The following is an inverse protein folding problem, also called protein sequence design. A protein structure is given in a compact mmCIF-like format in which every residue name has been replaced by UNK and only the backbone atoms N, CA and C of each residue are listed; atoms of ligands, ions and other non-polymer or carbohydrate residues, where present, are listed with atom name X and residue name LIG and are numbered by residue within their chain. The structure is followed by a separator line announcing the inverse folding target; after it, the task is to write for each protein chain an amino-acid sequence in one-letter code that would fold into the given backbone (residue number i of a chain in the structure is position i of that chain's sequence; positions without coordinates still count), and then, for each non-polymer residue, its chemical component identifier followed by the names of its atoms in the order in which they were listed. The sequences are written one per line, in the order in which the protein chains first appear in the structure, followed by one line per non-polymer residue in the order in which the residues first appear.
data_IF_657755261931
#
_entry.id   IF_657755261931
#
_cell.length_a   1.000
_cell.length_b   1.000
_cell.length_c   1.000
_cell.angle_alpha   90.00
_cell.angle_beta   90.00
_cell.angle_gamma   90.00
#
_symmetry.space_group_name_H-M   'P 1'
#
loop_
_entity.id
_entity.type
_entity.pdbx_description
1 polymer ?
#
# COMPACT_ATOMS: atom_id res chain seq x y z
N UNK A 1 -6.53 8.39 -5.37
CA UNK A 1 -5.81 6.77 -5.52
C UNK A 1 -5.26 6.41 -4.75
N UNK A 2 -5.12 5.13 -4.14
CA UNK A 2 -4.24 4.71 -3.60
C UNK A 2 -2.79 4.40 -4.03
N UNK A 3 -1.58 4.43 -3.35
CA UNK A 3 -0.37 4.42 -3.64
C UNK A 3 -0.13 3.13 -4.98
N UNK A 4 1.04 3.39 -5.63
CA UNK A 4 0.83 2.34 -6.45
C UNK A 4 1.74 0.73 -6.06
N UNK A 5 1.57 -0.14 -6.50
CA UNK A 5 2.44 -1.53 -6.04
C UNK A 5 3.87 -1.25 -5.85
N UNK A 6 4.37 -2.03 -5.10
CA UNK A 6 5.92 -1.30 -5.44
C UNK A 6 6.99 -2.39 -6.33
N UNK A 7 7.64 -1.58 -7.24
CA UNK A 7 8.26 -2.21 -7.93
C UNK A 7 9.51 -2.17 -6.85
N UNK A 8 10.65 -2.78 -7.07
CA UNK A 8 11.86 -2.78 -6.43
C UNK A 8 12.65 -1.42 -5.69
N UNK A 9 12.62 -0.77 -7.42
CA UNK A 9 12.90 0.87 -6.98
C UNK A 9 12.13 1.30 -6.19
N UNK A 10 10.81 1.29 -6.29
CA UNK A 10 9.42 2.05 -5.01
C UNK A 10 10.06 2.02 -4.24
N UNK A 11 10.15 0.74 -3.76
CA UNK A 11 10.03 -0.45 -2.37
C UNK A 11 11.50 0.62 -2.14
N UNK A 12 12.85 0.44 -2.59
CA UNK A 12 14.28 1.03 -2.10
C UNK A 12 13.47 2.39 -1.59
N UNK A 13 13.03 3.14 -2.24
CA UNK A 13 12.59 4.61 -1.74
C UNK A 13 11.99 4.78 -0.65
N UNK A 14 10.97 3.61 -0.48
CA UNK A 14 9.69 4.04 0.53
C UNK A 14 10.65 4.10 2.07
N UNK A 15 11.85 2.44 1.84
CA UNK A 15 12.37 1.96 2.74
C UNK A 15 13.39 2.82 3.34
N UNK A 16 13.93 3.48 2.61
CA UNK A 16 14.96 4.92 2.86
C UNK A 16 14.52 5.99 3.53
N UNK A 17 13.20 6.61 3.25
CA UNK A 17 12.32 7.34 3.59
C UNK A 17 12.34 7.26 5.08
N UNK A 18 11.56 5.77 5.06
CA UNK A 18 10.89 5.63 6.64
C UNK A 18 11.85 5.05 7.64
N UNK A 19 12.63 4.24 7.07
CA UNK A 19 13.95 3.39 7.94
C UNK A 19 14.89 3.75 7.80
N UNK A 20 15.47 5.13 6.79
CA UNK A 20 16.67 5.03 6.52
C UNK A 20 17.76 4.05 6.23
N UNK A 21 17.05 3.30 5.56
CA UNK A 21 17.61 1.99 4.49
C UNK A 21 18.51 2.24 3.38
N UNK A 22 19.44 1.64 2.89
CA UNK A 22 20.15 1.69 1.94
C UNK A 22 19.35 1.06 0.95
N UNK A 23 19.44 1.42 -0.32
CA UNK A 23 19.12 0.67 -1.11
C UNK A 23 19.71 -0.83 -1.27
N UNK A 24 20.89 -1.12 -1.37
CA UNK A 24 21.78 -2.42 -0.74
C UNK A 24 20.91 -3.48 0.55
N UNK A 25 20.60 -2.54 2.04
CA UNK A 25 19.58 -3.23 2.74
C UNK A 25 18.32 -3.67 2.45
N UNK A 26 17.61 -3.24 1.78
CA UNK A 26 16.24 -3.48 1.55
C UNK A 26 15.94 -4.39 0.38
N UNK A 27 16.81 -3.85 -0.83
CA UNK A 27 16.97 -5.57 -1.45
C UNK A 27 17.40 -7.21 -0.76
N UNK A 28 18.67 -6.76 0.41
CA UNK A 28 18.65 -8.19 1.30
C UNK A 28 17.53 -8.54 1.91
N UNK A 29 16.78 -7.60 2.48
CA UNK A 29 15.26 -7.93 3.22
C UNK A 29 14.20 -8.43 2.77
N UNK A 30 14.17 -8.21 1.45
CA UNK A 30 12.67 -8.08 0.94
C UNK A 30 13.42 -9.42 -0.20
N UNK A 31 14.39 -10.25 -0.29
CA UNK A 31 15.56 -11.04 -0.75
C UNK A 31 14.69 -12.35 -0.01
N UNK A 32 15.05 -11.80 1.23
CA UNK A 32 15.16 -12.77 2.44
C UNK A 32 13.28 -12.98 2.71
N UNK A 33 12.58 -12.25 2.42
CA UNK A 33 11.26 -12.82 2.34
C UNK A 33 10.41 -12.89 1.39
N UNK A 34 11.29 -13.02 0.08
CA UNK A 34 11.09 -13.63 -0.92
C UNK A 34 11.35 -15.30 -0.78
N UNK A 35 12.99 -15.66 -0.09
CA UNK A 35 13.08 -17.04 -0.04
C UNK A 35 12.69 -17.57 0.97
N UNK A 36 11.55 -16.69 2.45
CA UNK A 36 10.26 -17.10 3.07
C UNK A 36 9.29 -17.49 2.55
N UNK A 37 9.19 -17.09 1.76
CA UNK A 37 8.00 -17.29 0.02
C UNK A 37 6.97 -16.68 1.00
N UNK A 38 7.25 -15.68 1.73
CA UNK A 38 6.04 -14.30 2.71
C UNK A 38 5.73 -13.37 1.50
N UNK A 39 6.64 -13.17 0.29
CA UNK A 39 6.22 -12.33 -0.81
C UNK A 39 6.78 -12.54 -1.95
N UNK A 40 6.15 -11.85 -3.15
CA UNK A 40 7.05 -12.48 -4.80
C UNK A 40 8.27 -11.86 -5.45
N UNK A 41 8.55 -12.31 -5.90
CA UNK A 41 9.64 -12.04 -6.85
C UNK A 41 10.71 -10.94 -6.95
N UNK A 42 11.48 -10.22 -5.93
CA UNK A 42 11.61 -8.85 -5.91
C UNK A 42 12.15 -7.97 -6.53
N UNK A 43 12.91 -8.27 -7.96
CA UNK A 43 13.96 -7.74 -8.81
C UNK A 43 12.79 -7.62 -9.90
N UNK A 44 11.93 -6.75 -9.89
CA UNK A 44 10.90 -6.18 -11.02
C UNK A 44 10.87 -4.61 -10.94
N UNK A 45 10.58 -4.43 -12.24
CA UNK A 45 10.50 -3.05 -12.93
C UNK A 45 8.62 -2.92 -13.16
N UNK A 46 8.00 -3.41 -12.67
CA UNK A 46 6.37 -3.28 -12.65
C UNK A 46 5.81 -2.89 -11.53
N UNK A 47 4.88 -2.23 -11.64
CA UNK A 47 3.99 -2.17 -10.64
C UNK A 47 2.52 -2.59 -11.17
N UNK A 48 2.43 -3.61 -11.20
CA UNK A 48 1.03 -3.56 -11.96
C UNK A 48 1.23 -5.34 -11.95
N UNK A 49 -0.02 -5.90 -11.87
CA UNK A 49 -0.12 -7.59 -11.47
C UNK A 49 -0.88 -7.83 -13.19
N UNK A 50 -0.83 -9.16 -13.50
CA UNK A 50 -1.40 -9.65 -14.58
C UNK A 50 -3.06 -10.01 -14.11
N UNK A 51 -3.70 -9.75 -15.01
CA UNK A 51 -5.74 -9.95 -14.68
C UNK A 51 -5.63 -11.85 -14.20
N UNK A 52 -4.81 -12.54 -14.31
CA UNK A 52 -4.90 -13.78 -13.74
C UNK A 52 -4.04 -14.09 -12.26
N UNK A 53 -4.07 -12.81 -11.75
CA UNK A 53 -3.73 -12.62 -10.14
C UNK A 53 -5.01 -12.22 -9.37
N UNK A 54 -6.03 -11.95 -10.42
CA UNK A 54 -7.39 -11.41 -9.85
C UNK A 54 -7.77 -12.55 -8.79
N UNK A 55 -8.11 -13.41 -9.34
CA UNK A 55 -8.63 -14.59 -8.72
C UNK A 55 -8.15 -15.44 -7.26
N UNK A 56 -6.87 -14.96 -7.75
CA UNK A 56 -6.18 -15.44 -6.22
C UNK A 56 -6.30 -14.25 -5.30
N UNK A 57 -6.55 -13.22 -5.63
CA UNK A 57 -6.65 -12.08 -4.47
C UNK A 57 -7.53 -12.62 -3.05
N UNK A 58 -8.18 -13.31 -3.32
CA UNK A 58 -9.72 -12.98 -1.64
C UNK A 58 -8.35 -14.37 -0.95
N UNK A 59 -7.30 -15.20 -1.44
CA UNK A 59 -6.40 -15.88 -1.04
C UNK A 59 -5.39 -15.39 -0.19
N UNK A 60 -5.11 -14.58 -1.14
CA UNK A 60 -4.10 -13.81 -0.77
C UNK A 60 -4.37 -13.26 1.05
N UNK A 61 -4.90 -12.18 0.22
CA UNK A 61 -6.06 -11.74 1.62
C UNK A 61 -5.76 -12.29 2.88
N UNK A 62 -6.76 -13.23 2.61
CA UNK A 62 -7.37 -14.19 3.38
C UNK A 62 -5.72 -15.28 4.52
N UNK A 63 -4.61 -15.07 3.95
CA UNK A 63 -3.66 -15.59 4.57
C UNK A 63 -2.84 -13.98 5.20
N UNK A 64 -3.40 -12.91 5.25
CA UNK A 64 -2.72 -12.03 6.12
C UNK A 64 -3.52 -11.63 7.39
N UNK A 65 -3.25 -13.00 8.20
CA UNK A 65 -3.78 -12.62 9.63
C UNK A 65 -3.57 -11.50 10.42
N UNK A 66 -2.42 -10.78 10.57
CA UNK A 66 -2.54 -9.73 11.05
C UNK A 66 -3.34 -8.60 10.90
N UNK A 67 -3.45 -8.67 9.39
CA UNK A 67 -4.13 -7.39 9.41
C UNK A 67 -6.10 -7.65 8.61
N UNK A 68 -6.63 -8.96 9.63
CA UNK A 68 -8.19 -8.74 8.78
C UNK A 68 -8.76 -7.86 9.40
N UNK A 69 -8.96 -6.48 10.12
CA UNK A 69 -9.59 -6.09 10.29
C UNK A 69 -9.79 -4.69 9.70
N UNK A 70 -8.67 -4.83 8.12
CA UNK A 70 -8.43 -4.20 7.44
C UNK A 70 -8.51 -4.84 6.20
N UNK A 71 -8.76 -5.97 6.30
CA UNK A 71 -8.96 -6.84 5.17
C UNK A 71 -10.86 -7.24 5.14
N UNK A 72 -11.20 -7.40 6.09
CA UNK A 72 -12.39 -7.89 6.69
C UNK A 72 -13.68 -6.52 5.24
N UNK A 73 -13.21 -5.34 5.33
CA UNK A 73 -14.02 -4.29 4.51
C UNK A 73 -14.05 -4.81 3.08
N UNK A 74 -13.05 -5.51 2.77
CA UNK A 74 -12.77 -6.04 1.24
C UNK A 74 -13.66 -7.24 0.96
N UNK A 75 -13.51 -8.07 1.67
CA UNK A 75 -13.81 -9.33 1.62
C UNK A 75 -15.15 -9.35 2.02
N UNK A 76 -16.06 -8.54 2.69
CA UNK A 76 -17.39 -8.51 2.97
C UNK A 76 -18.01 -8.18 1.72
N UNK A 77 -17.46 -7.48 1.26
CA UNK A 77 -17.90 -6.23 -0.14
C UNK A 77 -18.43 -7.39 -0.76
N UNK A 78 -19.41 -6.75 -1.92
CA UNK A 78 -20.12 -7.67 -3.23
C UNK A 78 -19.49 -7.99 -3.91
N UNK A 79 -17.97 -7.00 -3.84
CA UNK A 79 -16.48 -7.66 -4.98
C UNK A 79 -15.64 -6.89 -4.70
N UNK A 80 -14.76 -7.44 -4.69
CA UNK A 80 -13.23 -6.82 -4.94
C UNK A 80 -13.23 -5.88 -6.51
N UNK A 81 -12.35 -4.69 -5.39
CA UNK A 81 -12.22 -3.95 -6.83
C UNK A 81 -11.22 -4.43 -7.74
N UNK A 82 -11.35 -4.10 -9.06
CA UNK A 82 -10.27 -4.09 -9.93
C UNK A 82 -9.91 -3.05 -10.99
N UNK A 83 -8.99 -2.34 -10.82
CA UNK A 83 -8.13 -1.36 -11.12
C UNK A 83 -7.45 -1.59 -12.23
N UNK A 84 -7.39 -0.79 -13.24
CA UNK A 84 -6.48 -0.94 -14.69
C UNK A 84 -5.16 -0.17 -14.12
N UNK A 85 -5.74 0.15 -13.30
CA UNK A 85 -4.01 1.38 -12.66
C UNK A 85 -3.28 -0.04 -11.63
N UNK A 86 -4.08 -1.37 -11.39
CA UNK A 86 -3.26 -2.22 -10.68
C UNK A 86 -3.14 -3.57 -11.89
N UNK A 87 -4.43 -3.65 -12.56
CA UNK A 87 -4.46 -5.04 -13.32
C UNK A 87 -3.61 -4.47 -14.50
N UNK A 88 -3.12 -5.14 -15.38
CA UNK A 88 -3.16 -4.51 -16.76
C UNK A 88 -1.96 -5.46 -17.15
N UNK A 89 -2.11 -6.87 -18.18
CA UNK A 89 -1.24 -7.43 -18.71
C UNK A 89 -0.45 -6.69 -19.66
N UNK A 90 -0.39 -5.66 -20.09
CA UNK A 90 0.43 -5.12 -21.40
C UNK A 90 1.41 -4.67 -20.26
N UNK A 91 1.28 -4.45 -19.16
CA UNK A 91 2.82 -3.16 -18.49
C UNK A 91 3.49 -4.58 -17.69
N UNK A 92 2.89 -5.60 -17.99
CA UNK A 92 3.87 -6.75 -17.45
C UNK A 92 4.46 -7.74 -18.31
N UNK A 93 5.94 -7.80 -18.11
CA UNK A 93 6.96 -8.25 -18.43
C UNK A 93 6.76 -10.31 -18.00
N UNK A 94 7.81 -10.17 -17.14
CA UNK A 94 8.45 -11.50 -17.11
C UNK A 94 7.70 -11.67 -15.29
N UNK A 95 7.65 -10.62 -14.80
CA UNK A 95 7.35 -10.67 -13.79
C UNK A 95 6.74 -9.67 -13.27
N UNK A 96 5.54 -9.48 -12.14
CA UNK A 96 4.67 -8.67 -11.96
C UNK A 96 4.84 -7.49 -10.47
N UNK A 97 4.39 -6.97 -9.92
CA UNK A 97 4.39 -6.25 -8.87
C UNK A 97 5.30 -7.25 -7.58
N UNK A 98 5.59 -6.60 -6.48
CA UNK A 98 5.99 -7.59 -5.71
C UNK A 98 4.71 -7.22 -4.34
N UNK A 99 3.95 -8.40 -4.31
CA UNK A 99 2.85 -8.74 -3.29
C UNK A 99 3.16 -9.87 -2.32
N UNK A 100 2.51 -9.84 -1.63
CA UNK A 100 2.37 -11.15 -0.25
C UNK A 100 1.89 -12.46 -1.31
N UNK A 101 2.35 -13.08 -0.86
CA UNK A 101 2.19 -14.58 -1.55
C UNK A 101 0.75 -15.09 -0.75
N UNK A 102 0.45 -15.08 0.38
CA UNK A 102 -0.60 -15.25 0.91
C UNK A 102 -0.41 -16.10 2.36
N UNK A 103 1.10 -16.94 2.09
CA UNK A 103 1.69 -17.54 3.46
C UNK A 103 1.93 -16.05 4.35
N UNK A 104 1.34 -16.26 5.83
CA UNK A 104 2.26 -15.62 6.63
C UNK A 104 2.96 -16.56 7.95
N UNK A 105 4.30 -15.94 8.17
CA UNK A 105 4.79 -16.50 9.31
C UNK A 105 5.33 -14.95 10.16
N UNK A 106 5.34 -15.74 11.74
CA UNK A 106 5.67 -14.43 12.93
C UNK A 106 7.77 -14.81 12.83
N UNK A 107 8.36 -15.71 12.42
CA UNK A 107 9.65 -15.56 12.48
C UNK A 107 10.18 -14.71 10.75
N UNK A 108 10.74 -13.41 11.14
CA UNK A 108 10.87 -12.45 10.14
C UNK A 108 11.67 -11.65 11.64
N UNK A 109 12.51 -11.40 11.49
CA UNK A 109 13.67 -10.14 12.05
C UNK A 109 12.57 -8.75 11.64
N UNK A 110 13.10 -7.85 12.66
CA UNK A 110 12.87 -6.49 13.00
C UNK A 110 12.42 -5.65 11.65
N UNK A 111 13.65 -6.41 10.73
CA UNK A 111 13.61 -5.21 9.76
C UNK A 111 12.61 -5.87 8.48
N UNK A 112 12.47 -7.55 8.87
CA UNK A 112 11.84 -8.05 7.47
C UNK A 112 10.03 -7.35 8.10
N UNK A 113 9.85 -7.50 9.45
CA UNK A 113 8.48 -6.82 9.90
C UNK A 113 8.10 -5.69 9.08
N UNK A 114 9.28 -5.07 9.03
CA UNK A 114 9.01 -3.85 8.72
C UNK A 114 8.64 -3.30 6.45
N UNK A 115 9.76 -4.09 6.30
CA UNK A 115 9.36 -4.29 4.72
C UNK A 115 8.07 -4.85 4.69
N UNK A 116 7.75 -6.30 5.35
CA UNK A 116 6.66 -6.91 4.63
C UNK A 116 5.45 -6.16 5.34
N UNK A 117 5.54 -5.46 6.32
CA UNK A 117 4.30 -4.68 7.00
C UNK A 117 4.02 -3.34 5.20
N UNK A 118 5.13 -2.26 4.98
CA UNK A 118 4.69 -1.93 3.60
C UNK A 118 4.36 -2.57 2.47
N UNK A 119 5.03 -4.19 2.11
CA UNK A 119 4.57 -4.63 0.72
C UNK A 119 2.40 -4.60 1.42
N UNK A 120 2.69 -5.55 2.53
CA UNK A 120 1.37 -6.04 2.86
C UNK A 120 0.15 -4.47 2.60
N UNK A 121 0.46 -3.74 3.22
CA UNK A 121 -0.91 -2.44 3.42
C UNK A 121 -0.26 -2.12 2.11
N UNK A 122 0.43 -2.32 1.38
CA UNK A 122 0.62 -1.29 -0.11
C UNK A 122 -0.30 -2.40 -0.86
N UNK A 123 -0.65 -3.57 -0.93
CA UNK A 123 -1.22 -4.65 -1.37
C UNK A 123 -3.01 -4.66 -1.06
N UNK A 124 -2.95 -4.09 0.24
CA UNK A 124 -4.31 -4.50 0.94
C UNK A 124 -5.08 -2.31 0.34
N UNK A 125 -4.54 -1.59 0.14
CA UNK A 125 -5.27 -0.45 0.42
C UNK A 125 -5.17 -0.30 -1.80
N UNK A 126 -5.27 -1.27 -2.50
CA UNK A 126 -5.90 -0.87 -3.85
C UNK A 126 -6.26 -1.48 -4.20
N UNK A 127 -7.62 -2.26 -3.19
CA UNK A 127 -8.67 -2.99 -3.00
C UNK A 127 -9.44 -2.27 -2.25
N UNK A 128 -8.75 -0.77 -2.27
CA UNK A 128 -9.76 0.00 -1.28
C UNK A 128 -9.88 0.99 -2.17
N UNK A 129 -11.60 1.92 -1.93
CA UNK A 129 -12.08 2.92 -3.09
C UNK A 129 -10.94 4.15 -3.37
N UNK A 130 -10.59 5.23 -3.85
CA UNK A 130 -10.24 6.23 -3.79
C UNK A 130 -10.79 7.04 -2.66
N UNK A 131 -9.84 7.67 -1.89
CA UNK A 131 -10.13 8.79 -0.97
C UNK A 131 -10.70 9.70 -1.46
N UNK A 132 -11.73 10.12 -0.94
CA UNK A 132 -12.93 10.98 -1.20
C UNK A 132 -12.28 12.46 -0.11
N UNK A 133 -11.69 13.88 -0.73
CA UNK A 133 -11.44 14.94 0.04
C UNK A 133 -12.50 16.00 -1.11
N UNK A 134 -13.00 16.69 0.06
CA UNK A 134 -13.61 18.03 -0.03
C UNK A 134 -12.61 19.12 -0.05
N UNK A 135 -13.28 19.89 -1.03
CA UNK A 135 -12.24 21.24 -0.92
C UNK A 135 -12.50 22.21 -0.10
N UNK A 136 -11.96 23.22 0.46
CA UNK A 136 -12.86 23.94 1.66
C UNK A 136 -12.69 25.48 1.15
N UNK A 137 -12.45 25.38 -0.46
CA UNK A 137 -12.14 26.84 -1.11
C UNK A 137 -13.38 27.69 -1.05
N UNK A 138 -14.40 26.65 -1.15
CA UNK A 138 -15.76 27.34 -1.86
C UNK A 138 -16.56 27.88 0.18
N UNK A 139 -15.82 27.39 0.32
CA UNK A 139 -16.21 28.38 2.46
C UNK A 139 -15.51 29.14 2.72
N UNK A 140 -14.99 28.94 2.02
CA UNK A 140 -13.59 30.73 2.39
C UNK A 140 -14.39 31.84 1.54
N UNK A 141 -15.49 31.63 0.55
CA UNK A 141 -16.39 32.49 0.21
C UNK A 141 -17.02 33.29 1.05
N UNK A 142 -17.58 32.90 2.07
CA UNK A 142 -18.47 32.89 3.02
C UNK A 142 -18.04 33.73 3.89
N UNK A 143 -17.01 33.44 4.64
CA UNK A 143 -16.20 34.96 4.98
C UNK A 143 -15.52 34.96 5.20
N UNK A 144 -14.83 35.32 5.14
CA UNK A 144 -14.09 35.91 5.53
C UNK A 144 -12.92 35.44 5.15
N UNK A 145 -12.34 35.43 4.72
CA UNK A 145 -11.65 35.01 4.75
C UNK A 145 -11.01 34.15 4.88
N UNK A 146 -10.51 34.55 4.90
CA UNK A 146 -10.38 33.00 5.50
C UNK A 146 -9.48 32.30 5.30
N UNK A 147 -9.80 32.25 5.31
CA UNK A 147 -9.53 31.20 5.26
C UNK A 147 -8.84 31.01 4.27
N UNK A 148 -8.88 30.81 4.39
CA UNK A 148 -8.00 30.11 3.94
C UNK A 148 -8.06 29.13 3.36
N UNK A 149 -8.49 28.71 3.35
CA UNK A 149 -8.82 27.89 3.51
C UNK A 149 -8.41 26.97 3.06
N UNK A 150 -7.65 26.90 3.18
CA UNK A 150 -7.34 25.94 3.71
C UNK A 150 -7.12 24.58 3.33
N UNK A 151 -7.50 24.37 3.28
CA UNK A 151 -7.32 23.30 2.89
C UNK A 151 -7.79 21.94 2.19
N UNK A 152 -8.23 21.05 2.38
CA UNK A 152 -8.64 19.57 1.91
C UNK A 152 -9.53 19.39 2.88
N UNK A 153 -10.08 19.16 3.07
CA UNK A 153 -10.96 17.81 4.10
C UNK A 153 -11.42 16.98 3.61
N UNK A 154 -10.97 15.54 4.33
CA UNK A 154 -11.17 14.37 3.56
C UNK A 154 -12.33 14.25 4.79
N UNK A 155 -13.07 13.33 3.26
CA UNK A 155 -14.84 12.81 3.69
C UNK A 155 -14.61 11.49 4.33
N UNK A 156 -14.15 10.55 3.14
CA UNK A 156 -14.16 9.13 2.92
C UNK A 156 -12.39 9.12 3.15
N UNK A 157 -11.93 8.32 4.19
CA UNK A 157 -10.13 8.18 4.30
C UNK A 157 -9.96 6.82 3.11
N UNK A 158 -10.82 6.10 2.96
CA UNK A 158 -10.80 4.59 1.69
C UNK A 158 -9.23 4.61 2.35
N UNK A 159 -8.70 4.08 1.16
CA UNK A 159 -7.47 3.29 1.59
C UNK A 159 -6.40 3.73 2.48
N UNK A 160 -6.35 5.31 2.76
CA UNK A 160 -6.00 5.64 3.83
C UNK A 160 -5.85 5.19 5.36
N UNK A 161 -7.06 4.39 5.51
CA UNK A 161 -7.09 3.71 6.97
C UNK A 161 -6.19 2.45 6.89
N UNK A 162 -5.95 2.22 5.63
CA UNK A 162 -4.39 0.73 5.72
C UNK A 162 -2.97 1.27 6.14
N UNK A 163 -3.13 2.48 6.10
CA UNK A 163 -1.88 3.31 6.79
C UNK A 163 -1.48 3.90 7.80
N UNK A 164 -0.39 3.86 8.40
CA UNK A 164 -0.24 4.28 10.14
C UNK A 164 -0.35 5.82 10.34
N UNK A 165 -1.50 6.31 11.41
CA UNK A 165 -1.11 7.89 11.16
C UNK A 165 0.32 8.53 11.56
N UNK A 166 1.25 7.85 10.93
CA UNK A 166 2.84 8.68 11.26
C UNK A 166 2.83 9.96 11.20
N UNK A 167 1.74 10.76 10.06
CA UNK A 167 1.96 12.09 9.86
C UNK A 167 1.32 13.37 11.19
N UNK A 168 0.99 12.07 12.35
CA UNK A 168 0.45 13.12 13.14
C UNK A 168 2.15 13.19 14.03
N UNK A 169 2.90 13.14 14.19
CA UNK A 169 4.32 12.82 15.05
C UNK A 169 5.17 13.84 14.30
N UNK A 170 4.87 14.20 12.90
CA UNK A 170 5.51 15.19 12.68
C UNK A 170 5.11 16.83 12.73
N UNK A 171 3.69 16.90 13.21
CA UNK A 171 3.67 18.45 13.90
C UNK A 171 3.73 18.61 15.47
N UNK A 172 4.22 17.67 15.61
CA UNK A 172 4.47 18.21 17.32
C UNK A 172 5.66 18.57 17.77
N UNK A 173 6.52 18.58 16.59
CA UNK A 173 8.12 19.08 16.65
C UNK A 173 8.37 20.28 16.27
N UNK A 174 7.23 20.87 16.39
CA UNK A 174 7.23 22.63 16.05
C UNK A 174 7.14 23.48 17.76
#
# INVERSE_FOLDING_TARGET
HPPKLFDLTLLQVECNRKFAFSADTTLKVIQSLYEKKLTTYPRVDTNFLPNDIYPKVPGILKGLKPYVTLIDPIINGSKIRKSSKVFNDKKITDHHAIIPTGVFSYDMTPDEKRVYDLVARRFIAVFYPDCEIANTTVMAQVGVNEFKATGKQIIDPAWRVVFPAASNKQSDEN
#
